data_IF_913642054512
#
_entry.id   IF_913642054512
#
_cell.length_a   1.000
_cell.length_b   1.000
_cell.length_c   1.000
_cell.angle_alpha   90.00
_cell.angle_beta   90.00
_cell.angle_gamma   90.00
#
_symmetry.space_group_name_H-M   'P 1'
#
loop_
_entity.id
_entity.type
_entity.pdbx_description
1 polymer ?
#
# COMPACT_ATOMS: atom_id res chain seq x y z
N UNK A 1 7.94 5.27 -21.21
CA UNK A 1 8.32 3.69 -20.81
C UNK A 1 8.53 3.79 -18.97
N UNK A 2 7.63 2.70 -18.93
CA UNK A 2 7.67 2.72 -17.37
C UNK A 2 9.29 1.97 -16.79
N UNK A 3 9.16 2.14 -15.48
CA UNK A 3 10.70 1.85 -15.04
C UNK A 3 10.53 0.30 -14.52
N UNK A 4 9.24 -0.07 -14.57
CA UNK A 4 9.31 -2.14 -14.80
C UNK A 4 9.82 -2.61 -15.78
N UNK A 5 9.51 -2.07 -17.09
CA UNK A 5 9.97 -2.54 -18.51
C UNK A 5 11.63 -2.53 -18.13
N UNK A 6 12.19 -2.35 -17.57
CA UNK A 6 13.86 -2.59 -17.62
C UNK A 6 14.06 -4.19 -16.47
N UNK A 7 13.15 -4.25 -15.71
CA UNK A 7 13.66 -5.07 -14.74
C UNK A 7 12.96 -6.74 -15.49
N UNK A 8 14.24 -7.15 -14.58
CA UNK A 8 13.95 -9.27 -14.83
C UNK A 8 12.66 -9.40 -14.49
N UNK A 9 11.99 -10.51 -14.97
CA UNK A 9 10.64 -11.08 -14.16
C UNK A 9 11.40 -11.43 -12.72
N UNK A 10 11.94 -12.23 -12.58
CA UNK A 10 12.29 -12.23 -11.01
C UNK A 10 12.10 -10.88 -9.76
N UNK A 11 13.04 -9.77 -10.30
CA UNK A 11 12.93 -8.78 -9.67
C UNK A 11 11.54 -8.00 -9.81
N UNK A 12 10.97 -7.94 -10.95
CA UNK A 12 9.34 -7.56 -10.64
C UNK A 12 8.33 -8.52 -10.04
N UNK A 13 8.22 -9.95 -10.00
CA UNK A 13 7.54 -10.73 -8.82
C UNK A 13 8.50 -10.56 -7.53
N UNK A 14 9.30 -10.54 -7.03
CA UNK A 14 9.92 -9.99 -5.52
C UNK A 14 9.48 -8.51 -4.99
N UNK A 15 9.42 -7.72 -6.07
CA UNK A 15 9.10 -6.40 -5.66
C UNK A 15 7.19 -6.34 -6.01
N UNK A 16 6.62 -6.76 -6.64
CA UNK A 16 5.33 -7.07 -6.20
C UNK A 16 4.62 -7.85 -5.44
N UNK A 17 5.49 -8.82 -4.57
CA UNK A 17 5.50 -9.46 -3.45
C UNK A 17 5.60 -8.39 -2.14
N UNK A 18 6.84 -7.69 -2.15
CA UNK A 18 6.95 -6.84 -1.21
C UNK A 18 6.16 -5.71 -1.28
N UNK A 19 5.84 -5.20 -2.72
CA UNK A 19 4.26 -3.73 -2.04
C UNK A 19 3.57 -4.54 -2.03
N UNK A 20 2.83 -6.19 -1.94
CA UNK A 20 1.79 -6.43 -1.49
C UNK A 20 1.91 -6.77 0.19
N UNK A 21 2.91 -7.05 0.17
CA UNK A 21 3.22 -7.24 1.82
C UNK A 21 3.22 -6.30 2.45
N UNK A 22 4.43 -5.04 2.13
CA UNK A 22 3.74 -3.87 2.93
C UNK A 22 2.93 -2.69 2.53
N UNK A 23 1.62 -2.70 1.68
CA UNK A 23 0.31 -2.56 1.30
C UNK A 23 -0.34 -3.08 2.53
N UNK A 24 -0.15 -4.42 2.78
CA UNK A 24 -1.00 -4.99 3.49
C UNK A 24 -0.75 -4.78 4.84
N UNK A 25 0.27 -4.44 5.23
CA UNK A 25 0.44 -4.14 6.45
C UNK A 25 0.33 -2.82 7.10
N UNK A 26 0.58 -2.07 6.28
CA UNK A 26 0.54 -0.24 5.91
C UNK A 26 -1.19 -0.65 6.27
N UNK A 27 -1.90 -0.68 5.34
CA UNK A 27 -3.55 -0.90 5.92
C UNK A 27 -3.85 -1.17 6.90
N UNK A 28 -3.33 -2.47 7.46
CA UNK A 28 -3.33 -3.03 8.63
C UNK A 28 -3.07 -2.24 10.15
N UNK A 29 -1.90 -1.61 9.60
CA UNK A 29 -1.42 -0.42 10.89
C UNK A 29 -2.46 0.82 10.53
N UNK A 30 -2.96 1.23 10.10
CA UNK A 30 -3.88 2.31 9.66
C UNK A 30 -4.95 1.95 10.11
N UNK A 31 -5.69 0.72 10.35
CA UNK A 31 -7.40 0.59 10.35
C UNK A 31 -7.04 0.23 11.89
N UNK A 32 -6.02 -0.15 12.65
CA UNK A 32 -5.54 -0.34 13.95
C UNK A 32 -5.12 1.03 14.54
N UNK A 33 -4.56 2.30 13.93
CA UNK A 33 -4.62 3.56 14.39
C UNK A 33 -5.82 4.22 14.31
N UNK A 34 -6.38 4.07 13.23
CA UNK A 34 -8.23 4.46 13.15
C UNK A 34 -8.78 4.74 14.31
N UNK A 35 -9.12 2.98 15.14
CA UNK A 35 -10.08 2.33 15.76
C UNK A 35 -9.31 2.72 16.86
N UNK A 36 -7.90 2.73 17.61
CA UNK A 36 -7.51 3.98 18.54
C UNK A 36 -7.63 5.11 18.66
N UNK A 37 -7.35 5.62 17.95
CA UNK A 37 -7.69 7.39 17.49
C UNK A 37 -8.71 7.66 18.04
N UNK A 38 -9.59 6.88 17.08
CA UNK A 38 -11.17 7.32 17.56
C UNK A 38 -11.34 6.54 18.94
N UNK A 39 -11.44 5.57 19.65
CA UNK A 39 -11.62 5.33 20.92
C UNK A 39 -10.94 6.09 21.78
N UNK A 40 -9.34 7.14 21.31
CA UNK A 40 -9.08 8.06 21.97
C UNK A 40 -9.89 9.46 22.56
N UNK A 41 -10.44 9.84 20.78
CA UNK A 41 -10.93 10.88 21.04
C UNK A 41 -12.40 10.74 21.72
N UNK A 42 -13.35 9.89 21.81
CA UNK A 42 -14.87 9.49 22.07
C UNK A 42 -14.17 9.84 24.33
N UNK A 43 -13.29 9.51 24.55
CA UNK A 43 -12.63 9.40 25.47
C UNK A 43 -12.17 10.65 26.32
N UNK A 44 -11.14 11.18 25.33
CA UNK A 44 -10.48 12.26 26.02
C UNK A 44 -10.80 13.97 25.20
N UNK A 45 -11.66 13.73 23.92
CA UNK A 45 -12.31 14.76 23.37
C UNK A 45 -10.96 14.94 21.93
N UNK A 46 -11.86 15.68 21.47
CA UNK A 46 -10.60 15.25 19.09
C UNK A 46 -8.86 15.04 19.80
N UNK A 47 -8.76 13.87 18.51
CA UNK A 47 -7.47 13.58 18.99
C UNK A 47 -6.29 13.95 17.22
N UNK A 48 -5.57 14.41 17.31
CA UNK A 48 -5.08 14.85 16.07
C UNK A 48 -4.83 13.33 15.63
N UNK A 49 -4.29 12.40 16.23
CA UNK A 49 -4.01 11.35 16.12
C UNK A 49 -5.38 10.37 14.76
N UNK A 50 -6.33 10.89 14.89
CA UNK A 50 -7.39 11.43 13.80
C UNK A 50 -6.97 11.12 12.78
N UNK A 51 -6.49 12.41 12.26
CA UNK A 51 -6.22 12.74 11.19
C UNK A 51 -5.06 12.14 10.35
N UNK A 52 -4.90 11.08 11.00
CA UNK A 52 -2.94 10.39 10.61
C UNK A 52 -3.53 9.35 9.43
N UNK A 53 -4.04 8.61 9.97
CA UNK A 53 -4.59 7.62 8.67
C UNK A 53 -5.37 8.42 7.32
N UNK A 54 -5.49 9.18 7.46
CA UNK A 54 -6.21 10.02 6.41
C UNK A 54 -4.97 11.05 5.62
N UNK A 55 -4.00 10.94 6.03
CA UNK A 55 -3.10 11.70 5.77
C UNK A 55 -1.99 10.59 4.78
N UNK A 56 -1.95 9.11 5.56
CA UNK A 56 -1.01 8.48 4.84
C UNK A 56 -1.96 7.43 3.25
N UNK A 57 -3.29 7.71 3.54
CA UNK A 57 -4.13 7.21 2.65
C UNK A 57 -3.41 7.40 0.90
N UNK A 58 -3.17 8.47 0.46
CA UNK A 58 -2.27 8.31 -1.03
C UNK A 58 -0.85 7.75 -0.63
N UNK A 59 -0.32 7.32 0.06
CA UNK A 59 0.73 6.47 -0.08
C UNK A 59 0.20 4.65 -0.12
N UNK A 60 -1.29 4.40 0.29
CA UNK A 60 -1.77 3.79 0.25
C UNK A 60 -2.19 3.53 -1.61
N UNK A 61 -2.63 4.38 -1.66
CA UNK A 61 -3.14 4.41 -3.36
C UNK A 61 -1.95 3.98 -4.15
N UNK A 62 -1.13 4.99 -4.02
CA UNK A 62 0.20 4.72 -4.87
C UNK A 62 1.14 3.35 -4.84
N UNK A 63 0.67 2.91 -3.82
CA UNK A 63 1.20 1.46 -3.77
C UNK A 63 0.50 -0.09 -4.33
N UNK A 64 -1.30 0.33 -4.25
CA UNK A 64 -1.33 -0.36 -5.01
C UNK A 64 -1.54 0.04 -6.19
N UNK A 65 -1.61 0.84 -7.07
CA UNK A 65 -1.14 1.18 -8.34
C UNK A 65 0.01 0.78 -8.84
N UNK A 66 1.03 0.97 -8.45
CA UNK A 66 2.60 0.04 -8.68
C UNK A 66 2.48 -1.00 -8.48
N UNK A 67 1.35 -1.50 -7.52
CA UNK A 67 1.29 -3.56 -7.98
C UNK A 67 0.52 -3.55 -8.95
N UNK A 68 -0.74 -2.36 -9.16
CA UNK A 68 -1.01 -2.97 -10.71
C UNK A 68 -0.65 -2.59 -11.78
N UNK A 69 0.47 -1.81 -11.72
CA UNK A 69 1.58 -1.81 -13.22
C UNK A 69 2.32 -2.78 -13.24
N UNK A 70 2.84 -3.50 -12.42
CA UNK A 70 3.50 -4.16 -11.80
C UNK A 70 3.28 -5.71 -12.76
N UNK A 71 1.97 -6.28 -11.66
CA UNK A 71 0.90 -7.29 -12.59
C UNK A 71 0.45 -6.69 -14.44
N UNK A 72 0.60 -5.86 -14.68
CA UNK A 72 -0.08 -5.57 -16.26
C UNK A 72 1.40 -5.46 -16.94
N UNK A 73 2.81 -5.16 -16.68
CA UNK A 73 3.93 -5.78 -16.89
C UNK A 73 3.51 -7.34 -16.86
N UNK A 74 3.97 -8.08 -15.85
CA UNK A 74 3.79 -9.67 -15.90
C UNK A 74 3.12 -10.05 -16.29
N UNK A 75 1.79 -9.92 -17.16
CA UNK A 75 0.83 -10.04 -17.81
C UNK A 75 1.37 -10.19 -19.41
N UNK A 76 1.44 -8.55 -19.72
CA UNK A 76 2.33 -8.13 -20.70
C UNK A 76 3.47 -9.45 -21.16
N UNK A 77 3.89 -10.34 -20.39
CA UNK A 77 5.54 -10.78 -20.76
C UNK A 77 5.06 -12.50 -20.58
N UNK A 78 3.56 -12.82 -20.79
CA UNK A 78 3.25 -13.90 -20.46
C UNK A 78 3.12 -14.78 -18.94
N UNK A 79 3.72 -13.65 -17.87
CA UNK A 79 4.12 -13.94 -16.66
C UNK A 79 2.52 -14.03 -16.06
N UNK A 80 2.11 -14.96 -15.36
CA UNK A 80 0.97 -14.70 -14.07
C UNK A 80 1.60 -14.47 -12.48
N UNK A 81 0.81 -13.95 -11.89
CA UNK A 81 0.56 -13.60 -10.52
C UNK A 81 -0.65 -13.76 -9.91
#
# INVERSE_FOLDING_TARGET
MNQFSQMSIEKLQRQAKTIKIATGTLAGMLLVLLVMALFLSIKKGFSALVIIPFALLPILITNVNSLKQIKKELESRGEAI
#
